data_IF_990960104293
#
_entry.id   IF_990960104293
#
_cell.length_a   1.000
_cell.length_b   1.000
_cell.length_c   1.000
_cell.angle_alpha   90.00
_cell.angle_beta   90.00
_cell.angle_gamma   90.00
#
_symmetry.space_group_name_H-M   'P 1'
#
loop_
_entity.id
_entity.type
_entity.pdbx_description
1 polymer ?
#
# COMPACT_ATOMS: atom_id res chain seq x y z
N UNK A 1 -6.07 -0.19 21.11
CA UNK A 1 -5.88 0.66 19.85
C UNK A 1 -7.71 -0.05 19.86
N UNK A 2 -8.77 0.63 18.43
CA UNK A 2 -9.90 -0.34 18.47
C UNK A 2 -9.69 -0.82 17.33
N UNK A 3 -10.17 -2.25 17.70
CA UNK A 3 -10.43 -3.62 16.56
C UNK A 3 -10.91 -2.92 14.96
N UNK A 4 -10.46 -2.58 13.52
CA UNK A 4 -11.01 -2.48 12.85
C UNK A 4 -12.31 -3.43 12.58
N UNK A 5 -13.35 -3.18 11.66
CA UNK A 5 -14.72 -3.81 11.79
C UNK A 5 -14.11 -5.31 11.25
N UNK A 6 -13.13 -5.44 10.05
CA UNK A 6 -13.32 -6.61 9.83
C UNK A 6 -12.25 -7.76 11.11
N UNK A 7 -11.39 -7.49 12.13
CA UNK A 7 -10.88 -7.74 13.03
C UNK A 7 -11.91 -8.20 14.01
N UNK A 8 -13.24 -7.66 14.27
CA UNK A 8 -14.13 -8.00 15.23
C UNK A 8 -15.12 -9.31 14.41
N UNK A 9 -15.01 -9.13 13.24
CA UNK A 9 -15.86 -10.44 12.83
C UNK A 9 -14.99 -11.65 12.64
N UNK A 10 -13.46 -11.41 12.02
CA UNK A 10 -12.55 -12.12 12.40
C UNK A 10 -12.75 -12.75 13.98
N UNK A 11 -12.58 -12.05 15.32
CA UNK A 11 -12.68 -12.27 16.46
C UNK A 11 -13.77 -12.56 17.01
N UNK A 12 -15.18 -12.55 16.21
CA UNK A 12 -16.38 -13.70 17.30
C UNK A 12 -16.77 -13.87 16.37
N UNK A 13 -16.48 -14.51 14.73
CA UNK A 13 -17.38 -15.17 13.88
C UNK A 13 -16.45 -15.99 13.47
N UNK A 14 -15.28 -15.51 13.71
CA UNK A 14 -14.12 -16.83 12.94
C UNK A 14 -14.04 -16.03 11.34
N UNK A 15 -14.08 -15.17 11.05
CA UNK A 15 -14.41 -14.63 9.45
C UNK A 15 -12.70 -14.21 8.97
N UNK A 16 -12.51 -15.14 7.73
CA UNK A 16 -10.86 -14.89 7.71
C UNK A 16 -10.63 -13.36 6.67
N UNK A 17 -10.18 -12.32 7.34
CA UNK A 17 -9.78 -11.13 6.59
C UNK A 17 -8.85 -10.76 6.20
N UNK A 18 -8.24 -10.12 5.47
CA UNK A 18 -7.19 -9.35 4.68
C UNK A 18 -7.34 -8.03 4.22
N UNK A 19 -7.07 -6.93 5.08
CA UNK A 19 -6.91 -5.53 5.30
C UNK A 19 -5.98 -5.29 4.02
N UNK A 20 -6.37 -4.56 2.74
CA UNK A 20 -5.25 -4.25 1.86
C UNK A 20 -5.33 -2.50 1.93
N UNK A 21 -4.43 -2.23 2.92
CA UNK A 21 -3.77 -1.05 3.06
C UNK A 21 -3.33 -0.34 1.39
N UNK A 22 -4.04 0.11 0.75
CA UNK A 22 -3.51 0.66 -0.76
C UNK A 22 -2.97 1.54 -1.07
N UNK A 23 -1.52 1.90 -1.16
CA UNK A 23 -0.57 3.08 -1.11
C UNK A 23 -1.01 3.92 -2.45
N UNK A 24 -0.63 3.88 -4.26
CA UNK A 24 -1.11 4.65 -4.86
C UNK A 24 -0.63 3.33 -5.97
N UNK A 25 -2.38 2.87 -6.37
CA UNK A 25 -2.67 2.05 -7.32
C UNK A 25 -2.90 2.77 -8.56
N UNK A 26 -1.78 2.65 -9.85
CA UNK A 26 -1.48 3.62 -11.08
C UNK A 26 -1.08 2.80 -11.90
N UNK A 27 -0.89 3.35 -13.20
CA UNK A 27 -0.50 2.59 -14.32
C UNK A 27 1.16 2.81 -14.08
N UNK A 28 1.55 4.26 -13.86
CA UNK A 28 2.85 4.75 -13.30
C UNK A 28 2.60 5.44 -12.47
N UNK A 29 4.30 5.90 -11.51
CA UNK A 29 3.95 6.94 -10.19
C UNK A 29 4.32 8.28 -11.04
N UNK A 30 3.04 9.10 -10.41
CA UNK A 30 3.42 10.34 -11.22
C UNK A 30 4.13 11.34 -10.38
N UNK A 31 4.17 11.21 -8.85
CA UNK A 31 5.10 11.70 -8.07
C UNK A 31 6.09 11.46 -7.36
N UNK A 32 7.04 12.07 -6.50
CA UNK A 32 8.21 11.76 -5.40
C UNK A 32 7.45 10.90 -4.48
N UNK A 33 6.23 11.03 -3.92
CA UNK A 33 5.59 10.38 -3.40
C UNK A 33 5.07 8.69 -4.03
N UNK A 34 5.03 8.61 -4.07
CA UNK A 34 4.64 7.42 -5.35
C UNK A 34 5.45 6.53 -5.62
N UNK A 35 7.42 7.04 -5.87
CA UNK A 35 8.05 5.99 -5.97
C UNK A 35 8.39 5.62 -4.45
N UNK A 36 7.55 5.74 -3.25
CA UNK A 36 7.42 5.10 -2.18
C UNK A 36 6.25 4.31 -2.37
N UNK A 37 5.05 4.32 -2.80
CA UNK A 37 3.72 4.09 -2.30
C UNK A 37 3.38 3.44 -3.64
N UNK A 38 3.72 3.58 -4.79
CA UNK A 38 3.00 2.69 -6.26
C UNK A 38 2.79 1.43 -5.68
N UNK A 39 1.95 0.88 -6.23
CA UNK A 39 0.94 -0.44 -6.48
C UNK A 39 0.66 -0.29 -7.74
N UNK A 40 1.89 -1.56 -8.93
CA UNK A 40 1.29 -1.43 -9.77
C UNK A 40 0.16 -2.43 -10.32
N UNK A 41 -1.11 -2.22 -11.05
CA UNK A 41 -2.05 -2.65 -11.48
C UNK A 41 -1.72 -4.71 -11.20
N UNK A 42 -0.41 -4.53 -11.99
CA UNK A 42 -0.20 -6.09 -11.90
C UNK A 42 0.13 -6.66 -10.67
N UNK A 43 0.72 -5.97 -10.25
CA UNK A 43 1.36 -6.24 -8.30
C UNK A 43 0.00 -6.03 -7.51
N UNK A 44 -0.89 -5.42 -7.99
CA UNK A 44 -2.83 -5.20 -7.39
C UNK A 44 -3.25 -6.81 -7.58
N UNK A 45 -2.99 -6.69 -9.05
CA UNK A 45 -4.06 -8.11 -9.50
C UNK A 45 -3.26 -9.59 -8.55
N UNK A 46 -1.91 -9.52 -8.34
CA UNK A 46 -1.14 -11.01 -7.34
C UNK A 46 -1.58 -10.57 -5.72
N UNK A 47 -1.49 -9.48 -5.41
CA UNK A 47 -2.07 -9.07 -3.96
C UNK A 47 -3.47 -9.40 -3.89
N UNK A 48 -4.37 -9.47 -4.97
CA UNK A 48 -5.81 -9.61 -4.74
C UNK A 48 -6.30 -11.23 -4.85
N UNK A 49 -5.08 -11.58 -5.97
CA UNK A 49 -5.42 -13.00 -5.99
C UNK A 49 -4.80 -13.87 -4.66
N UNK A 50 -3.45 -13.69 -4.02
CA UNK A 50 -3.25 -13.99 -2.71
C UNK A 50 -3.81 -14.44 -1.57
N UNK A 51 -4.99 -12.66 -1.79
CA UNK A 51 -5.68 -12.85 -0.53
C UNK A 51 -7.34 -13.55 -1.08
N UNK A 52 -6.98 -14.03 -1.62
CA UNK A 52 -8.32 -14.82 -1.76
C UNK A 52 -8.35 -16.21 -2.10
N UNK A 53 -6.71 -17.06 -2.51
CA UNK A 53 -6.54 -18.48 -2.17
C UNK A 53 -6.20 -18.86 -1.28
N UNK A 54 -5.31 -17.57 0.03
CA UNK A 54 -4.63 -18.03 0.64
C UNK A 54 -5.54 -18.11 2.47
N UNK A 55 -5.25 -19.36 2.97
CA UNK A 55 -6.25 -19.64 4.09
C UNK A 55 -5.12 -18.69 5.05
N UNK A 56 -6.26 -17.59 5.94
CA UNK A 56 -5.59 -16.15 6.40
C UNK A 56 -6.67 -16.99 8.44
N UNK A 57 -5.54 -17.01 8.98
CA UNK A 57 -6.38 -16.87 10.28
C UNK A 57 -6.50 -15.53 10.62
N UNK A 58 -7.49 -14.99 10.83
CA UNK A 58 -8.34 -13.79 11.78
C UNK A 58 -8.27 -12.74 10.63
N UNK A 59 -7.80 -11.52 11.18
CA UNK A 59 -7.74 -10.17 10.48
C UNK A 59 -6.41 -9.65 10.02
N UNK A 60 -5.91 -9.95 8.66
CA UNK A 60 -3.98 -9.69 8.66
C UNK A 60 -4.56 -8.38 7.62
N UNK A 61 -3.40 -7.41 8.02
CA UNK A 61 -2.98 -6.06 7.34
C UNK A 61 -2.01 -6.32 6.48
N UNK A 62 -2.23 -6.02 5.10
CA UNK A 62 -1.50 -5.73 4.41
C UNK A 62 -0.89 -4.69 3.76
N UNK A 63 0.46 -4.47 3.36
CA UNK A 63 0.59 -3.12 2.77
C UNK A 63 0.13 -3.08 0.89
N UNK A 64 -0.40 -2.77 0.42
CA UNK A 64 -0.89 -2.54 -0.92
C UNK A 64 0.30 -1.59 -1.54
N UNK A 65 1.56 -2.22 -1.64
CA UNK A 65 2.74 -1.66 -2.12
C UNK A 65 3.81 -2.75 -3.20
N UNK A 66 3.91 -2.12 -4.54
CA UNK A 66 4.87 -3.05 -5.18
C UNK A 66 6.00 -3.11 -4.19
N UNK A 67 7.09 -3.55 -4.74
CA UNK A 67 8.11 -4.09 -4.18
C UNK A 67 9.65 -2.71 -4.68
N UNK A 68 8.58 -1.21 -4.59
CA UNK A 68 9.60 -0.17 -4.50
C UNK A 68 10.99 -0.45 -3.15
N UNK A 69 11.82 0.03 -4.00
CA UNK A 69 13.55 0.56 -4.06
C UNK A 69 13.16 1.42 -2.40
N UNK A 70 12.08 2.28 -2.69
CA UNK A 70 11.97 3.73 -1.97
C UNK A 70 10.71 3.48 -0.34
N UNK A 71 10.65 1.83 -0.47
CA UNK A 71 9.01 1.76 0.00
C UNK A 71 9.14 2.34 1.64
N UNK A 72 8.03 2.89 2.24
CA UNK A 72 8.37 3.07 3.92
C UNK A 72 7.95 1.87 4.61
N UNK A 73 7.13 0.53 3.99
CA UNK A 73 6.51 -0.44 4.78
C UNK A 73 7.23 -1.73 4.29
N UNK A 74 7.28 -2.21 5.14
CA UNK A 74 7.70 -4.08 5.27
C UNK A 74 6.30 -4.61 4.47
N UNK A 75 6.97 -5.68 3.55
CA UNK A 75 6.36 -6.70 2.81
C UNK A 75 6.10 -7.27 3.13
N UNK A 76 6.49 -7.67 4.90
CA UNK A 76 6.27 -9.33 5.28
C UNK A 76 5.12 -9.35 5.83
N UNK A 77 4.32 -8.16 5.52
CA UNK A 77 2.59 -8.42 5.93
C UNK A 77 1.73 -9.22 4.60
N UNK A 78 2.68 -9.65 3.91
CA UNK A 78 1.82 -9.71 2.89
C UNK A 78 2.58 -11.72 2.74
N UNK A 79 3.58 -12.04 3.64
CA UNK A 79 3.72 -13.27 3.59
C UNK A 79 2.80 -14.60 4.01
N UNK A 80 1.90 -13.79 4.93
CA UNK A 80 0.22 -14.72 5.27
C UNK A 80 -0.59 -14.69 4.25
N UNK A 81 -0.69 -14.16 3.35
CA UNK A 81 -1.57 -14.69 2.05
C UNK A 81 -0.60 -15.09 1.15
N UNK A 82 0.45 -15.19 1.16
CA UNK A 82 1.77 -15.10 -0.18
C UNK A 82 1.72 -14.48 -1.23
N UNK A 83 1.81 -13.00 -0.43
CA UNK A 83 1.70 -12.04 -1.34
C UNK A 83 3.40 -11.48 -1.54
N UNK A 84 3.84 -11.53 -2.64
CA UNK A 84 5.30 -11.00 -2.95
C UNK A 84 5.38 -9.67 -4.41
N UNK A 85 5.43 -9.05 -3.66
CA UNK A 85 5.52 -8.24 -5.14
C UNK A 85 6.65 -7.99 -5.75
N UNK A 86 6.62 -8.06 -7.19
CA UNK A 86 8.06 -7.90 -7.78
C UNK A 86 8.24 -6.93 -8.94
N UNK A 87 6.78 -5.67 -8.96
CA UNK A 87 7.19 -4.38 -9.63
C UNK A 87 8.08 -3.60 -8.67
N UNK A 88 9.42 -2.36 -9.50
CA UNK A 88 9.82 -1.43 -8.67
C UNK A 88 9.30 -0.20 -9.54
N UNK A 89 9.01 0.79 -8.34
CA UNK A 89 8.91 2.04 -9.09
C UNK A 89 10.02 3.09 -9.07
N UNK A 90 10.78 2.36 -8.86
CA UNK A 90 12.67 2.92 -9.37
C UNK A 90 12.62 2.89 -10.91
N UNK A 91 12.22 1.92 -11.69
CA UNK A 91 12.35 1.68 -13.05
C UNK A 91 11.91 3.09 -13.48
N UNK A 92 10.85 3.72 -13.19
CA UNK A 92 10.11 5.35 -13.32
C UNK A 92 10.57 6.77 -12.64
N UNK A 93 11.68 6.82 -11.96
CA UNK A 93 12.30 7.14 -11.37
C UNK A 93 12.81 8.73 -11.88
N UNK A 94 13.57 7.97 -12.98
CA UNK A 94 13.97 9.58 -13.77
C UNK A 94 12.80 10.19 -14.63
N UNK A 95 11.82 9.98 -14.91
CA UNK A 95 10.51 10.24 -15.31
C UNK A 95 9.68 11.19 -14.10
N UNK A 96 10.30 11.34 -13.45
CA UNK A 96 9.06 11.74 -12.30
C UNK A 96 9.62 12.64 -11.99
N UNK A 97 8.66 14.01 -12.26
CA UNK A 97 9.21 15.49 -11.85
C UNK A 97 9.40 15.50 -10.84
N UNK A 98 10.29 16.62 -10.62
CA UNK A 98 10.76 17.18 -9.32
C UNK A 98 9.90 17.64 -8.68
N UNK A 99 9.59 17.24 -6.95
CA UNK A 99 8.31 17.87 -6.44
C UNK A 99 8.49 19.65 -6.47
N UNK A 100 7.68 20.44 -6.75
CA UNK A 100 7.94 21.78 -5.97
C UNK A 100 7.90 21.99 -4.61
N UNK A 101 8.76 22.75 -4.22
CA UNK A 101 9.01 23.24 -3.04
C UNK A 101 7.65 23.77 -2.47
N UNK A 102 6.91 22.56 -1.72
CA UNK A 102 5.68 22.72 -1.18
C UNK A 102 5.66 22.84 0.17
N UNK A 103 5.57 24.11 0.82
CA UNK A 103 4.94 25.07 2.30
C UNK A 103 6.33 24.29 3.23
N UNK A 104 5.78 24.06 4.48
CA UNK A 104 6.56 23.47 5.80
C UNK A 104 7.27 22.09 5.93
N UNK A 105 6.27 21.22 5.02
CA UNK A 105 5.88 19.73 5.10
C UNK A 105 5.48 19.58 3.48
N UNK A 106 6.50 18.54 2.87
CA UNK A 106 6.13 18.25 1.46
C UNK A 106 4.98 17.59 1.20
N UNK A 107 4.43 17.27 0.31
CA UNK A 107 3.90 15.56 0.39
C UNK A 107 4.73 14.85 0.09
N UNK A 108 5.66 15.04 -0.31
CA UNK A 108 6.59 13.74 -0.72
C UNK A 108 7.37 13.22 1.20
N UNK A 109 6.92 13.74 1.92
CA UNK A 109 7.12 13.69 3.09
C UNK A 109 6.32 12.92 4.17
N UNK A 110 5.01 13.09 3.52
CA UNK A 110 3.66 12.17 4.53
C UNK A 110 2.94 10.68 3.96
N UNK A 111 2.45 10.41 4.99
CA UNK A 111 1.66 9.05 4.29
C UNK A 111 0.70 9.10 3.76
N UNK A 112 -0.08 10.48 3.55
CA UNK A 112 -1.09 10.75 2.78
C UNK A 112 -0.83 11.44 2.21
N UNK A 113 0.33 12.00 1.33
CA UNK A 113 0.55 13.21 0.72
C UNK A 113 -0.35 14.60 0.89
N UNK A 114 -0.98 15.18 -0.13
CA UNK A 114 -1.82 16.11 0.24
C UNK A 114 -3.18 16.27 1.29
N UNK A 115 -3.32 14.76 1.34
CA UNK A 115 -4.57 14.42 1.97
C UNK A 115 -4.85 15.31 3.40
N UNK A 116 -3.82 15.61 4.49
CA UNK A 116 -3.87 15.91 5.66
C UNK A 116 -3.92 17.28 5.88
N UNK A 117 -3.81 17.91 4.56
CA UNK A 117 -3.71 20.07 3.85
C UNK A 117 -5.12 19.96 3.36
N UNK A 118 -5.86 19.45 3.39
CA UNK A 118 -7.07 19.42 2.69
C UNK A 118 -8.18 20.12 3.88
N UNK A 119 -9.24 20.90 3.26
CA UNK A 119 -10.35 21.55 4.36
C UNK A 119 -11.03 20.25 5.09
N UNK A 120 -11.04 21.16 6.84
CA UNK A 120 -11.61 20.16 7.17
C UNK A 120 -13.20 20.37 7.45
#
# INVERSE_FOLDING_TARGET
MPIPLGGFYADRYGTEVVLLRIGSCFERPASVRMLSTWLSPDDFCRLVGAALRAPVSGCVPVWGVSANTRRWWSTEGGDAPGYHPRDDAEAFASAVPAEPSAGPVAPAETVGGSFPGGPR
#
